data_IF_713577832690
#
_entry.id   IF_713577832690
#
_cell.length_a   1.000
_cell.length_b   1.000
_cell.length_c   1.000
_cell.angle_alpha   90.00
_cell.angle_beta   90.00
_cell.angle_gamma   90.00
#
_symmetry.space_group_name_H-M   'P 1'
#
loop_
_entity.id
_entity.type
_entity.pdbx_description
1 polymer ?
#
# COMPACT_ATOMS: atom_id res chain seq x y z
N UNK A 1 -33.40 23.96 -9.29
CA UNK A 1 -32.40 23.88 -9.49
C UNK A 1 -31.62 22.34 -9.81
N UNK A 2 -31.52 22.00 -11.54
CA UNK A 2 -31.42 21.37 -12.09
C UNK A 2 -29.85 20.82 -12.24
N UNK A 3 -29.82 19.51 -11.38
CA UNK A 3 -27.82 19.14 -11.13
C UNK A 3 -27.72 18.67 -13.09
N UNK A 4 -26.69 19.73 -12.81
CA UNK A 4 -26.11 19.22 -14.14
C UNK A 4 -25.41 17.76 -14.67
N UNK A 5 -25.47 16.71 -15.33
CA UNK A 5 -24.75 15.73 -16.19
C UNK A 5 -24.00 14.81 -15.10
N UNK A 6 -25.16 13.33 -14.95
CA UNK A 6 -24.05 12.53 -13.89
C UNK A 6 -23.76 11.59 -15.59
N UNK A 7 -23.00 10.82 -15.70
CA UNK A 7 -22.55 10.17 -16.95
C UNK A 7 -22.76 8.99 -15.93
N UNK A 8 -24.34 8.26 -16.20
CA UNK A 8 -24.89 7.43 -15.76
C UNK A 8 -24.09 5.95 -16.82
N UNK A 9 -23.16 5.70 -16.61
CA UNK A 9 -22.33 4.49 -17.26
C UNK A 9 -22.48 3.41 -16.26
N UNK A 10 -23.44 2.34 -16.40
CA UNK A 10 -23.05 1.33 -15.71
C UNK A 10 -22.36 0.22 -16.76
N UNK A 11 -21.67 -0.80 -15.92
CA UNK A 11 -21.15 -1.84 -16.84
C UNK A 11 -22.11 -3.29 -17.41
N UNK A 12 -22.20 -3.81 -17.97
CA UNK A 12 -22.95 -5.14 -18.40
C UNK A 12 -22.84 -6.05 -16.88
N UNK A 13 -23.95 -6.53 -16.27
CA UNK A 13 -23.39 -7.60 -15.23
C UNK A 13 -24.13 -6.67 -13.64
N UNK A 14 -23.68 -5.35 -13.68
CA UNK A 14 -23.78 -4.58 -12.66
C UNK A 14 -24.78 -3.67 -12.11
N UNK A 15 -25.05 -3.59 -11.07
CA UNK A 15 -26.16 -3.07 -10.59
C UNK A 15 -26.21 -1.90 -9.60
N UNK A 16 -25.88 -0.56 -10.63
CA UNK A 16 -25.70 0.57 -9.38
C UNK A 16 -26.78 1.16 -8.72
N UNK A 17 -26.76 1.34 -7.49
CA UNK A 17 -28.12 2.66 -6.59
C UNK A 17 -26.85 3.43 -5.63
N UNK A 18 -27.81 4.46 -5.53
CA UNK A 18 -27.57 5.49 -4.77
C UNK A 18 -28.40 6.07 -3.75
N UNK A 19 -27.75 5.77 -2.37
CA UNK A 19 -28.98 6.54 -1.35
C UNK A 19 -29.13 7.14 -0.97
N UNK A 20 -29.83 8.73 -0.48
CA UNK A 20 -29.92 10.02 0.33
C UNK A 20 -29.31 9.46 1.58
N UNK A 21 -29.85 8.24 2.18
CA UNK A 21 -30.19 7.91 4.05
C UNK A 21 -28.86 6.83 4.10
N UNK A 22 -28.17 6.81 5.01
CA UNK A 22 -27.27 5.75 5.88
C UNK A 22 -28.39 4.61 6.00
N UNK A 23 -29.49 4.60 6.76
CA UNK A 23 -30.39 3.59 7.48
C UNK A 23 -30.92 2.85 6.18
N UNK A 24 -31.26 3.39 5.11
CA UNK A 24 -31.79 2.62 3.94
C UNK A 24 -31.29 1.83 3.22
N UNK A 25 -29.67 2.16 2.93
CA UNK A 25 -28.13 1.54 2.83
C UNK A 25 -28.41 0.47 3.41
N UNK A 26 -28.00 0.49 4.83
CA UNK A 26 -27.44 -0.64 5.62
C UNK A 26 -28.85 -1.32 5.93
N UNK A 27 -29.81 -1.25 5.35
CA UNK A 27 -31.30 -2.37 5.61
C UNK A 27 -31.02 -2.89 4.46
N UNK A 28 -30.44 -2.40 3.01
CA UNK A 28 -30.80 -2.67 1.69
C UNK A 28 -29.51 -4.01 1.85
N UNK A 29 -27.80 -3.58 2.08
CA UNK A 29 -27.28 -4.61 2.16
C UNK A 29 -27.32 -5.89 2.90
N UNK A 30 -28.56 -5.32 4.00
CA UNK A 30 -28.58 -6.76 4.85
C UNK A 30 -29.72 -7.75 4.42
N UNK A 31 -30.56 -7.49 3.57
CA UNK A 31 -31.72 -7.97 2.94
C UNK A 31 -30.51 -9.17 2.20
N UNK A 32 -30.27 -8.17 0.35
CA UNK A 32 -28.86 -8.79 -0.02
C UNK A 32 -28.50 -9.72 0.37
N UNK A 33 -27.52 -9.98 1.20
CA UNK A 33 -26.44 -10.58 2.34
C UNK A 33 -27.36 -12.10 2.74
N UNK A 34 -28.31 -11.83 3.48
CA UNK A 34 -29.51 -12.47 3.59
C UNK A 34 -30.21 -13.78 2.71
N UNK A 35 -30.39 -13.06 1.35
CA UNK A 35 -30.53 -13.48 0.25
C UNK A 35 -29.45 -13.77 -0.46
N UNK A 36 -28.19 -14.09 -0.10
CA UNK A 36 -26.72 -14.77 -0.81
C UNK A 36 -26.67 -14.17 -2.02
N UNK A 37 -27.34 -13.12 -2.44
CA UNK A 37 -27.27 -12.37 -3.56
C UNK A 37 -25.96 -11.48 -3.98
N UNK A 38 -25.25 -12.32 -5.04
CA UNK A 38 -23.93 -11.49 -5.53
C UNK A 38 -22.36 -11.71 -4.60
N UNK A 39 -21.38 -11.44 -4.95
CA UNK A 39 -20.42 -11.55 -4.19
C UNK A 39 -19.31 -10.24 -4.15
N UNK A 40 -19.33 -9.62 -5.17
CA UNK A 40 -18.66 -8.64 -4.88
C UNK A 40 -19.39 -7.50 -4.68
N UNK A 41 -19.44 -6.75 -3.89
CA UNK A 41 -20.02 -5.64 -3.50
C UNK A 41 -19.17 -4.46 -3.31
N UNK A 42 -19.54 -3.54 -3.57
CA UNK A 42 -18.97 -2.04 -3.47
C UNK A 42 -19.51 -1.29 -2.44
N UNK A 43 -19.24 -0.51 -2.04
CA UNK A 43 -20.14 0.38 -1.00
C UNK A 43 -19.06 1.61 -1.08
N UNK A 44 -19.45 2.29 -1.03
CA UNK A 44 -18.91 3.88 -1.23
C UNK A 44 -20.11 5.10 -0.51
N UNK A 45 -19.30 5.76 0.52
CA UNK A 45 -19.61 6.03 1.48
C UNK A 45 -18.92 7.94 1.44
N UNK A 46 -19.01 9.09 1.80
CA UNK A 46 -18.22 9.90 2.47
C UNK A 46 -17.67 9.92 3.34
N UNK A 47 -17.75 9.65 4.15
CA UNK A 47 -17.70 9.44 5.82
C UNK A 47 -17.08 8.33 6.09
N UNK A 48 -16.57 7.66 6.91
CA UNK A 48 -16.44 6.67 7.89
C UNK A 48 -17.60 5.97 8.81
N UNK A 49 -18.39 4.90 8.45
CA UNK A 49 -19.69 4.45 9.86
C UNK A 49 -19.11 3.65 10.29
N UNK A 50 -19.50 3.38 11.47
CA UNK A 50 -19.97 1.91 11.69
C UNK A 50 -20.87 1.09 11.65
N UNK A 51 -21.49 1.45 11.34
CA UNK A 51 -22.94 0.57 10.87
C UNK A 51 -22.66 0.10 9.41
N UNK A 52 -22.03 0.90 8.62
CA UNK A 52 -21.61 0.12 6.83
C UNK A 52 -20.28 -0.64 7.51
N UNK A 53 -19.26 -0.30 8.45
CA UNK A 53 -18.51 -1.37 8.47
C UNK A 53 -18.81 -2.52 9.25
N UNK A 54 -19.62 -2.30 10.11
CA UNK A 54 -20.56 -3.95 11.13
C UNK A 54 -20.92 -4.91 9.75
N UNK A 55 -22.24 -4.11 9.04
CA UNK A 55 -22.81 -4.64 8.00
C UNK A 55 -22.05 -5.22 6.71
N UNK A 56 -20.83 -4.50 6.13
CA UNK A 56 -20.04 -5.02 5.33
C UNK A 56 -19.36 -6.23 5.97
N UNK A 57 -18.60 -6.03 6.88
CA UNK A 57 -17.21 -7.06 7.43
C UNK A 57 -17.48 -7.75 8.60
N UNK A 58 -18.74 -7.67 8.74
CA UNK A 58 -19.34 -9.20 9.66
C UNK A 58 -18.42 -10.49 9.36
N UNK A 59 -17.77 -10.90 10.60
CA UNK A 59 -17.41 -12.17 10.13
C UNK A 59 -16.15 -11.95 9.40
N UNK A 60 -15.76 -11.24 9.02
CA UNK A 60 -14.42 -10.58 8.29
C UNK A 60 -13.32 -10.64 9.14
N UNK A 61 -11.76 -11.34 8.91
CA UNK A 61 -10.90 -11.08 9.63
C UNK A 61 -9.81 -9.48 9.65
N UNK A 62 -9.98 -9.36 10.81
CA UNK A 62 -8.74 -8.50 10.77
C UNK A 62 -8.23 -7.93 9.73
N UNK A 63 -7.94 -6.42 9.53
CA UNK A 63 -7.54 -6.07 8.23
C UNK A 63 -5.86 -6.19 8.08
N UNK A 64 -5.31 -6.48 6.61
CA UNK A 64 -4.13 -7.24 6.81
C UNK A 64 -2.69 -6.71 6.91
N UNK A 65 -3.17 -5.09 7.30
CA UNK A 65 -2.19 -4.08 7.54
C UNK A 65 -1.38 -4.41 8.53
N UNK A 66 -2.08 -4.59 9.57
CA UNK A 66 -1.89 -4.94 11.13
C UNK A 66 -0.25 -6.03 10.89
N UNK A 67 -0.25 -6.81 10.05
CA UNK A 67 0.97 -7.39 9.64
C UNK A 67 2.23 -6.72 9.27
N UNK A 68 2.24 -5.60 8.12
CA UNK A 68 2.98 -5.01 7.82
C UNK A 68 3.90 -4.30 8.58
N UNK A 69 2.75 -3.71 9.55
CA UNK A 69 3.36 -2.78 10.67
C UNK A 69 4.08 -3.81 11.95
N UNK A 70 3.71 -4.93 11.99
CA UNK A 70 4.39 -5.83 12.83
C UNK A 70 6.03 -6.15 12.22
N UNK A 71 5.94 -6.67 11.18
CA UNK A 71 7.03 -7.27 10.13
C UNK A 71 8.40 -5.56 9.99
N UNK A 72 7.62 -4.46 9.88
CA UNK A 72 8.09 -3.38 9.70
C UNK A 72 8.85 -3.12 10.86
N UNK A 73 8.14 -2.66 12.43
CA UNK A 73 8.65 -2.45 13.43
C UNK A 73 9.56 -3.30 13.92
N UNK A 74 9.59 -4.80 13.78
CA UNK A 74 10.37 -5.98 14.26
C UNK A 74 11.92 -5.85 13.31
N UNK A 75 11.76 -5.68 11.88
CA UNK A 75 12.51 -5.19 11.22
C UNK A 75 13.48 -3.69 11.44
N UNK A 76 13.01 -2.58 12.06
CA UNK A 76 13.42 -1.36 12.08
C UNK A 76 14.13 -1.83 13.76
N UNK A 77 13.40 -2.37 14.55
CA UNK A 77 14.40 -2.38 16.05
C UNK A 77 15.29 -3.46 15.69
N UNK A 78 15.49 -4.30 14.84
CA UNK A 78 16.80 -5.21 14.51
C UNK A 78 17.71 -3.99 13.96
N UNK A 79 17.35 -3.74 13.09
CA UNK A 79 17.97 -2.78 11.99
C UNK A 79 18.69 -1.77 12.76
N UNK A 80 17.87 -0.94 13.72
CA UNK A 80 18.58 0.01 14.55
C UNK A 80 19.44 -0.57 15.48
N UNK A 81 19.12 -1.24 16.59
CA UNK A 81 20.05 -1.85 17.48
C UNK A 81 21.43 -2.41 16.70
N UNK A 82 21.12 -3.08 15.52
CA UNK A 82 22.33 -3.91 14.59
C UNK A 82 23.12 -2.55 14.24
N UNK A 83 22.81 -1.31 13.60
CA UNK A 83 23.08 -0.30 12.69
C UNK A 83 23.96 -0.08 14.08
N UNK A 84 23.71 0.51 15.00
CA UNK A 84 24.57 1.22 16.14
C UNK A 84 26.06 0.29 16.96
N UNK A 85 25.41 -1.18 17.01
CA UNK A 85 26.31 -1.75 17.33
C UNK A 85 27.42 -2.28 16.22
N UNK A 86 26.71 -2.50 14.76
CA UNK A 86 28.27 -2.32 14.03
C UNK A 86 29.11 -1.19 13.92
N UNK A 87 28.59 -0.07 14.01
CA UNK A 87 28.83 1.48 14.54
C UNK A 87 30.39 1.79 15.35
N UNK A 88 29.65 1.42 16.48
CA UNK A 88 30.43 1.34 17.57
C UNK A 88 31.63 -0.07 17.52
N UNK A 89 31.60 -1.49 16.73
CA UNK A 89 32.68 -2.18 16.92
C UNK A 89 33.44 -1.66 15.53
N UNK A 90 32.99 -0.97 14.49
CA UNK A 90 34.06 -0.14 13.75
C UNK A 90 34.64 0.48 13.85
N UNK A 91 33.96 1.60 15.12
CA UNK A 91 35.26 2.11 15.48
C UNK A 91 35.09 2.39 16.90
N UNK A 92 35.38 1.72 17.74
CA UNK A 92 35.73 1.69 19.42
C UNK A 92 36.11 3.02 19.76
N UNK A 93 35.49 4.55 19.73
CA UNK A 93 35.85 5.06 20.49
C UNK A 93 35.85 4.74 21.95
N UNK A 94 36.33 5.82 22.75
CA UNK A 94 36.71 5.39 23.98
C UNK A 94 35.31 7.03 24.00
N UNK A 95 34.55 6.45 24.66
CA UNK A 95 33.05 7.36 25.12
C UNK A 95 33.55 8.11 26.33
N UNK A 96 33.89 9.73 25.91
CA UNK A 96 34.23 10.19 27.57
C UNK A 96 33.41 9.87 28.43
N UNK A 97 33.58 9.72 29.96
CA UNK A 97 33.18 9.12 31.36
C UNK A 97 33.42 7.66 30.85
N UNK A 98 33.88 7.02 30.79
CA UNK A 98 34.11 5.57 30.57
C UNK A 98 33.25 4.53 30.33
N UNK A 99 31.76 4.94 29.75
CA UNK A 99 30.59 4.15 29.74
C UNK A 99 30.55 2.77 28.49
N UNK A 100 30.31 1.46 28.93
CA UNK A 100 30.21 0.77 28.34
C UNK A 100 30.33 0.98 26.76
N UNK A 101 31.08 0.39 25.75
CA UNK A 101 30.97 0.09 24.41
C UNK A 101 29.20 0.31 23.88
N UNK A 102 28.88 -0.84 24.41
CA UNK A 102 27.03 -0.72 24.21
C UNK A 102 26.26 -0.50 25.58
N UNK A 103 26.23 0.93 25.13
CA UNK A 103 25.39 1.80 26.57
C UNK A 103 23.66 1.12 26.23
N UNK A 104 23.00 0.45 26.76
CA UNK A 104 21.56 0.07 27.14
C UNK A 104 20.86 1.09 26.82
N UNK A 105 20.99 2.18 27.86
CA UNK A 105 19.74 3.31 28.01
C UNK A 105 20.00 3.95 26.48
N UNK A 106 21.47 4.25 25.80
CA UNK A 106 21.39 5.34 24.94
C UNK A 106 20.93 4.44 23.76
N UNK A 107 21.15 2.96 23.43
CA UNK A 107 20.73 2.40 22.01
C UNK A 107 19.18 2.24 22.19
N UNK A 108 19.15 1.96 23.37
CA UNK A 108 16.73 1.91 23.31
C UNK A 108 16.65 3.15 22.91
N UNK A 109 17.13 4.49 22.40
CA UNK A 109 16.32 5.40 22.33
C UNK A 109 16.37 5.33 21.17
N UNK A 110 17.45 4.83 20.80
CA UNK A 110 17.53 4.91 18.83
C UNK A 110 16.92 4.14 18.00
N UNK A 111 16.69 2.86 18.93
CA UNK A 111 15.87 1.92 18.86
C UNK A 111 14.93 2.09 17.96
N UNK A 112 14.09 2.76 19.28
CA UNK A 112 12.96 2.83 19.25
C UNK A 112 12.50 3.93 18.67
N UNK A 113 13.37 4.50 18.02
CA UNK A 113 12.93 5.78 16.67
C UNK A 113 12.89 4.91 15.46
N UNK A 114 13.40 3.99 15.71
CA UNK A 114 13.81 3.19 14.11
C UNK A 114 12.84 2.10 14.26
N UNK A 115 12.70 1.53 15.04
CA UNK A 115 11.61 1.08 15.26
C UNK A 115 9.78 1.76 14.82
N UNK A 116 9.83 2.58 15.38
CA UNK A 116 8.30 3.16 15.07
C UNK A 116 8.95 3.75 13.29
N UNK A 117 9.76 4.75 12.97
CA UNK A 117 10.06 4.88 11.23
C UNK A 117 9.80 4.03 10.68
N UNK A 118 10.35 2.32 10.70
CA UNK A 118 9.95 1.25 10.03
C UNK A 118 8.99 1.08 9.72
N UNK A 119 8.22 0.95 11.41
CA UNK A 119 6.67 0.56 11.64
C UNK A 119 5.43 1.30 10.47
N UNK A 120 6.07 2.87 10.59
CA UNK A 120 4.83 3.46 10.17
C UNK A 120 5.18 3.56 9.02
N UNK A 121 6.49 3.68 7.89
CA UNK A 121 6.97 2.95 6.94
C UNK A 121 6.17 1.80 5.92
N UNK A 122 6.49 1.02 6.91
CA UNK A 122 5.71 -0.58 6.15
C UNK A 122 3.82 -0.53 6.56
N UNK A 123 3.50 0.33 7.50
CA UNK A 123 2.12 0.40 7.20
C UNK A 123 1.59 1.38 6.25
N UNK A 124 2.42 1.92 5.63
CA UNK A 124 2.08 3.60 4.53
C UNK A 124 2.40 2.33 2.81
N UNK A 125 3.30 1.61 3.35
CA UNK A 125 3.64 0.66 1.70
C UNK A 125 2.57 -0.49 1.99
N UNK A 126 2.10 -0.90 2.92
CA UNK A 126 1.15 -2.05 2.88
C UNK A 126 -0.71 -1.18 2.44
N UNK A 127 -0.54 0.05 3.04
CA UNK A 127 -2.17 0.56 2.24
C UNK A 127 -2.17 0.82 1.03
N UNK A 128 -0.82 1.41 0.54
CA UNK A 128 -0.65 1.87 -0.88
C UNK A 128 -0.83 0.62 -1.31
N UNK A 129 0.03 -1.28 -1.45
CA UNK A 129 0.06 -1.58 -1.73
C UNK A 129 -1.78 -2.47 -1.65
N UNK A 130 -2.02 -2.49 -0.59
CA UNK A 130 -3.44 -3.32 -0.39
C UNK A 130 -4.66 -2.39 -0.91
N UNK A 131 -4.92 -0.74 -0.72
CA UNK A 131 -6.14 -0.01 -1.02
C UNK A 131 -5.80 0.14 -2.66
N UNK A 132 -4.38 -0.27 -3.38
CA UNK A 132 -3.86 -0.54 -5.16
C UNK A 132 -3.85 0.97 -4.99
N UNK A 133 -3.24 1.99 -4.33
CA UNK A 133 -3.01 3.57 -5.43
C UNK A 133 -1.72 3.89 -5.41
N UNK A 134 -1.67 4.44 -6.92
CA UNK A 134 -3.09 5.30 -7.33
C UNK A 134 -3.83 4.68 -7.77
N UNK A 135 -4.90 4.80 -7.65
CA UNK A 135 -6.16 4.20 -7.72
C UNK A 135 -6.63 4.70 -9.41
N UNK A 136 -6.04 4.32 -10.88
CA UNK A 136 -5.68 4.61 -11.91
C UNK A 136 -7.38 4.08 -12.66
N UNK A 137 -7.36 2.88 -11.96
CA UNK A 137 -8.62 2.08 -12.57
C UNK A 137 -9.40 2.03 -11.82
N UNK A 138 -10.12 3.19 -11.28
CA UNK A 138 -11.74 2.82 -11.01
C UNK A 138 -12.58 2.53 -11.91
N UNK A 139 -13.86 1.40 -11.37
CA UNK A 139 -15.07 1.19 -12.39
C UNK A 139 -15.58 2.11 -12.25
N UNK A 140 -16.33 2.65 -13.14
CA UNK A 140 -17.36 4.00 -13.82
C UNK A 140 -18.19 4.56 -12.98
N UNK A 141 -19.06 3.40 -12.18
CA UNK A 141 -20.21 3.37 -11.28
C UNK A 141 -19.40 3.92 -10.08
N UNK A 142 -18.44 3.60 -9.32
CA UNK A 142 -17.68 4.28 -8.29
C UNK A 142 -17.28 5.79 -8.48
N UNK A 143 -16.81 5.86 -9.94
CA UNK A 143 -16.70 7.62 -10.23
C UNK A 143 -17.88 8.94 -10.40
N UNK A 144 -18.52 8.92 -9.80
CA UNK A 144 -19.32 9.46 -9.50
C UNK A 144 -19.40 10.37 -8.02
N UNK A 145 -18.94 11.53 -8.23
CA UNK A 145 -18.53 13.20 -7.60
C UNK A 145 -19.47 12.91 -6.52
N UNK A 146 -20.81 12.91 -6.33
CA UNK A 146 -21.47 12.67 -5.61
C UNK A 146 -21.47 11.92 -4.31
N UNK A 147 -20.60 10.65 -4.75
CA UNK A 147 -20.78 9.86 -3.85
C UNK A 147 -19.50 10.20 -2.43
N UNK A 148 -18.48 11.36 -2.80
CA UNK A 148 -17.81 12.05 -2.06
C UNK A 148 -18.41 12.89 -1.24
N UNK A 149 -19.12 13.87 -1.97
CA UNK A 149 -19.80 14.96 -1.02
C UNK A 149 -21.10 14.52 -0.39
N UNK A 150 -21.74 13.90 -0.28
CA UNK A 150 -23.50 13.88 0.58
C UNK A 150 -23.89 12.36 0.58
N UNK A 151 -23.78 11.92 -0.74
CA UNK A 151 -24.64 10.84 -0.95
C UNK A 151 -23.67 9.54 -1.07
N UNK A 152 -24.78 8.22 -0.56
CA UNK A 152 -24.38 6.50 -0.64
C UNK A 152 -24.55 5.75 -1.62
N UNK A 153 -23.09 4.87 -2.32
CA UNK A 153 -23.14 4.42 -3.23
C UNK A 153 -22.97 2.99 -2.92
N UNK A 154 -23.96 2.62 -3.81
CA UNK A 154 -24.15 0.65 -3.65
C UNK A 154 -24.03 0.37 -5.26
N UNK A 155 -23.07 -0.46 -5.13
CA UNK A 155 -22.68 -1.09 -6.59
C UNK A 155 -22.69 -2.79 -6.22
N UNK A 156 -23.07 -3.27 -7.16
CA UNK A 156 -22.99 -4.90 -7.04
C UNK A 156 -22.68 -5.04 -8.40
N UNK A 157 -21.36 -5.96 -8.41
CA UNK A 157 -20.58 -6.60 -9.75
C UNK A 157 -20.99 -7.92 -10.10
N UNK A 158 -20.68 -8.23 -11.41
CA UNK A 158 -20.75 -9.72 -11.79
C UNK A 158 -22.13 -10.76 -11.89
N UNK A 159 -23.24 -10.13 -11.75
CA UNK A 159 -24.74 -10.69 -11.29
C UNK A 159 -25.10 -11.20 -12.97
N UNK A 160 -25.50 -12.18 -12.79
CA UNK A 160 -26.42 -12.91 -13.85
C UNK A 160 -27.93 -11.90 -14.31
N UNK A 161 -28.18 -12.00 -15.59
CA UNK A 161 -29.69 -11.04 -15.51
C UNK A 161 -30.84 -11.85 -14.61
N UNK A 162 -31.13 -12.61 -14.05
CA UNK A 162 -31.55 -12.89 -13.37
C UNK A 162 -31.60 -12.84 -11.98
N UNK A 163 -30.24 -12.55 -11.33
CA UNK A 163 -30.12 -12.22 -10.12
C UNK A 163 -29.95 -10.79 -10.06
N UNK A 164 -29.62 -10.16 -10.95
CA UNK A 164 -30.03 -8.64 -11.45
C UNK A 164 -31.36 -8.08 -10.62
N UNK A 165 -32.16 -8.77 -11.76
CA UNK A 165 -33.67 -8.23 -11.23
C UNK A 165 -33.88 -8.58 -9.88
N UNK A 166 -33.51 -9.82 -8.74
CA UNK A 166 -33.82 -9.52 -7.83
C UNK A 166 -33.17 -9.03 -7.04
N UNK A 167 -31.72 -8.38 -7.21
CA UNK A 167 -31.47 -7.09 -6.86
C UNK A 167 -32.05 -5.99 -6.50
N UNK A 168 -32.33 -5.99 -8.04
CA UNK A 168 -33.21 -4.86 -8.25
C UNK A 168 -34.14 -4.72 -7.44
N UNK A 169 -35.29 -5.87 -7.32
CA UNK A 169 -36.55 -5.67 -6.70
C UNK A 169 -36.66 -5.70 -5.05
N UNK A 170 -35.49 -6.18 -4.61
CA UNK A 170 -34.79 -5.63 -2.96
C UNK A 170 -34.56 -4.43 -3.16
N UNK A 171 -33.65 -3.69 -4.09
CA UNK A 171 -32.63 -2.25 -3.69
C UNK A 171 -34.55 -1.58 -3.79
N UNK A 172 -35.37 -1.63 -4.44
CA UNK A 172 -36.31 -1.22 -5.10
C UNK A 172 -37.28 -0.64 -3.91
N UNK A 173 -37.37 -1.86 -3.04
CA UNK A 173 -38.07 -1.54 -1.78
C UNK A 173 -37.77 -0.09 -0.82
N UNK A 174 -36.80 -0.14 -0.81
CA UNK A 174 -35.33 0.56 -0.03
C UNK A 174 -35.74 2.32 -0.78
N UNK A 175 -36.02 2.46 -1.71
CA UNK A 175 -36.27 3.34 -2.53
C UNK A 175 -35.52 4.17 -2.54
N UNK A 176 -34.18 4.30 -3.86
CA UNK A 176 -32.66 4.36 -3.56
C UNK A 176 -33.18 6.13 -4.48
N UNK A 177 -32.39 6.59 -4.50
CA UNK A 177 -32.55 8.01 -5.33
C UNK A 177 -32.03 7.83 -6.71
N UNK A 178 -31.56 6.60 -6.88
CA UNK A 178 -31.01 6.22 -8.55
C UNK A 178 -30.80 5.09 -7.82
N UNK A 179 -31.43 3.76 -9.47
CA UNK A 179 -31.52 2.52 -9.51
C UNK A 179 -31.18 2.14 -10.88
N UNK A 180 -29.95 1.56 -11.02
CA UNK A 180 -29.45 1.68 -12.63
C UNK A 180 -29.06 0.05 -12.46
N UNK A 181 -29.88 -0.86 -13.89
CA UNK A 181 -29.01 -1.65 -14.08
C UNK A 181 -28.45 -1.86 -15.20
N UNK A 182 -26.94 -1.91 -15.26
CA UNK A 182 -26.29 -2.34 -16.55
C UNK A 182 -26.68 -3.35 -17.88
N UNK A 183 -27.52 -3.89 -17.62
CA UNK A 183 -27.75 -5.21 -18.18
C UNK A 183 -29.03 -4.47 -19.56
N UNK A 184 -29.78 -3.27 -18.91
CA UNK A 184 -30.96 -2.61 -19.74
C UNK A 184 -30.39 -1.99 -20.75
N UNK A 185 -29.08 -0.94 -20.28
CA UNK A 185 -28.43 -0.04 -20.95
C UNK A 185 -27.91 -1.15 -22.66
N UNK A 186 -28.62 -0.60 -23.46
CA UNK A 186 -27.31 -0.83 -24.98
C UNK A 186 -26.64 0.16 -24.82
N UNK A 187 -25.38 -0.49 -24.45
CA UNK A 187 -23.84 0.37 -24.53
C UNK A 187 -23.63 0.89 -26.12
N UNK A 188 -23.72 2.54 -25.81
CA UNK A 188 -23.58 3.35 -26.65
C UNK A 188 -21.62 3.19 -27.11
N UNK A 189 -21.33 2.73 -28.68
CA UNK A 189 -20.05 2.19 -29.13
C UNK A 189 -18.95 2.72 -28.02
N UNK A 190 -18.24 2.05 -27.34
CA UNK A 190 -17.55 2.97 -26.72
C UNK A 190 -16.77 3.55 -27.47
N UNK A 191 -17.09 4.74 -27.84
CA UNK A 191 -16.50 6.22 -28.34
C UNK A 191 -14.60 6.19 -27.54
N UNK A 192 -13.74 5.07 -28.15
CA UNK A 192 -12.49 4.98 -27.52
C UNK A 192 -12.57 6.73 -27.94
N UNK A 193 -12.33 7.70 -27.49
CA UNK A 193 -12.38 8.96 -27.07
C UNK A 193 -10.79 9.22 -27.17
N UNK A 194 -9.63 9.05 -28.17
CA UNK A 194 -8.08 9.39 -28.51
C UNK A 194 -8.24 10.38 -27.26
N UNK A 195 -7.05 9.55 -26.57
CA UNK A 195 -6.64 11.01 -25.52
C UNK A 195 -5.86 12.08 -25.48
N UNK A 196 -6.54 12.74 -26.51
CA UNK A 196 -6.20 14.13 -27.42
C UNK A 196 -7.40 15.01 -27.15
N UNK A 197 -8.46 14.56 -27.45
CA UNK A 197 -9.55 15.66 -26.99
C UNK A 197 -9.90 16.22 -25.98
N UNK A 198 -9.71 15.79 -24.90
CA UNK A 198 -9.77 16.62 -23.64
C UNK A 198 -8.43 17.26 -23.53
N UNK A 199 -8.24 18.61 -23.44
CA UNK A 199 -7.10 19.31 -23.06
C UNK A 199 -6.42 19.10 -21.81
N UNK A 200 -6.53 18.01 -21.17
CA UNK A 200 -5.51 17.11 -20.57
C UNK A 200 -4.43 16.69 -21.64
N UNK A 201 -3.19 17.39 -21.76
CA UNK A 201 -2.31 17.04 -22.12
C UNK A 201 -2.24 15.48 -21.14
N UNK A 202 -1.70 14.26 -22.24
CA UNK A 202 -1.77 12.77 -21.19
C UNK A 202 -0.18 13.38 -20.02
N UNK A 203 -0.40 13.90 -19.22
CA UNK A 203 1.13 13.54 -18.30
C UNK A 203 1.07 12.16 -18.78
N UNK A 204 1.81 11.85 -19.55
CA UNK A 204 2.97 10.66 -19.33
C UNK A 204 3.42 11.42 -17.87
N UNK A 205 3.05 11.07 -16.83
CA UNK A 205 3.73 10.84 -15.40
C UNK A 205 4.40 10.08 -16.48
N UNK A 206 5.89 10.14 -16.52
CA UNK A 206 6.95 9.66 -17.41
C UNK A 206 6.99 7.98 -16.08
N UNK A 207 6.68 7.40 -16.23
CA UNK A 207 6.35 6.34 -15.28
C UNK A 207 7.27 5.18 -16.11
N UNK A 208 7.65 5.30 -17.33
CA UNK A 208 9.00 4.93 -17.74
C UNK A 208 10.44 5.80 -16.88
N UNK A 209 10.13 6.97 -16.46
CA UNK A 209 11.32 8.38 -16.38
C UNK A 209 11.64 7.60 -14.63
N UNK A 210 10.12 7.45 -14.26
CA UNK A 210 10.39 7.37 -12.92
C UNK A 210 10.17 5.59 -12.07
N UNK A 211 10.12 4.87 -13.41
CA UNK A 211 11.23 3.36 -13.24
C UNK A 211 12.24 3.44 -13.52
N UNK A 212 12.71 3.98 -14.47
CA UNK A 212 14.19 4.55 -14.88
C UNK A 212 14.68 4.76 -13.64
N UNK A 213 14.64 5.78 -13.29
CA UNK A 213 14.88 6.71 -12.05
C UNK A 213 15.00 5.88 -10.75
N UNK A 214 13.96 4.79 -10.48
CA UNK A 214 14.18 4.10 -9.21
C UNK A 214 14.86 2.93 -9.66
N UNK A 215 15.40 2.65 -10.89
CA UNK A 215 15.97 1.38 -11.27
C UNK A 215 17.39 1.98 -11.14
N UNK A 216 17.69 2.91 -11.71
CA UNK A 216 18.86 3.76 -11.72
C UNK A 216 19.55 4.05 -10.68
N UNK A 217 18.67 4.72 -9.36
CA UNK A 217 19.14 4.43 -8.03
C UNK A 217 19.28 3.52 -7.21
N UNK A 218 18.34 2.56 -7.70
CA UNK A 218 18.70 0.89 -6.96
C UNK A 218 20.10 0.21 -7.72
N UNK A 219 20.72 0.59 -8.64
CA UNK A 219 21.92 0.05 -9.87
C UNK A 219 22.81 1.09 -8.91
N UNK A 220 22.85 2.75 -8.84
CA UNK A 220 23.86 3.24 -7.80
C UNK A 220 24.12 2.75 -6.80
N UNK A 221 22.79 2.63 -5.97
CA UNK A 221 23.21 1.90 -4.55
C UNK A 221 23.79 0.72 -4.75
N UNK A 222 23.55 0.44 -5.25
CA UNK A 222 23.95 -1.32 -5.37
C UNK A 222 25.50 -1.48 -5.62
N UNK A 223 25.59 -0.48 -6.84
CA UNK A 223 27.20 -0.32 -7.56
C UNK A 223 28.17 0.58 -6.33
N UNK A 224 27.53 1.39 -5.37
CA UNK A 224 28.26 2.12 -4.20
C UNK A 224 28.92 1.21 -3.07
N UNK A 225 27.38 0.07 -3.00
CA UNK A 225 27.59 -1.21 -2.08
C UNK A 225 28.76 -1.71 -2.62
N UNK A 226 28.92 -2.54 -3.48
CA UNK A 226 29.97 -3.23 -4.41
C UNK A 226 31.11 -2.02 -4.48
N UNK A 227 31.26 -1.30 -4.65
CA UNK A 227 32.29 -0.54 -4.84
C UNK A 227 33.14 -0.34 -3.97
N UNK A 228 32.06 0.63 -2.60
CA UNK A 228 33.01 0.41 -0.94
C UNK A 228 33.54 -0.76 -0.68
N UNK A 229 32.99 -2.01 -1.05
CA UNK A 229 33.74 -3.25 -0.43
C UNK A 229 34.52 -3.78 -1.18
N UNK A 230 34.34 -3.09 -2.61
CA UNK A 230 35.61 -3.76 -3.41
C UNK A 230 37.03 -2.79 -3.02
N UNK A 231 36.46 -1.79 -2.89
CA UNK A 231 37.85 -0.62 -2.59
C UNK A 231 38.41 -1.10 -0.88
N UNK A 232 37.86 -1.58 -0.01
CA UNK A 232 38.16 -1.99 1.30
C UNK A 232 38.68 -3.42 1.39
N UNK A 233 38.26 -3.97 -0.11
CA UNK A 233 38.65 -5.46 0.11
C UNK A 233 40.13 -5.00 -0.87
N UNK A 234 40.50 -4.21 -1.84
CA UNK A 234 41.51 -4.33 -2.47
C UNK A 234 42.72 -3.25 -1.22
N UNK A 235 42.15 -2.14 -0.40
CA UNK A 235 42.99 -1.02 0.01
C UNK A 235 43.58 -2.00 1.31
N UNK A 236 42.75 -2.76 1.83
CA UNK A 236 43.17 -3.99 3.05
C UNK A 236 44.15 -4.73 2.10
N UNK A 237 44.26 -5.44 1.09
CA UNK A 237 44.73 -6.44 0.41
C UNK A 237 45.94 -6.01 -0.35
N UNK A 238 46.29 -4.36 0.08
CA UNK A 238 47.74 -4.41 -0.75
C UNK A 238 48.32 -3.61 0.39
N UNK A 239 47.79 -3.09 2.16
CA UNK A 239 47.68 -3.14 2.89
C UNK A 239 49.11 -4.04 3.40
N UNK A 240 47.78 -5.46 3.77
CA UNK A 240 48.53 -6.68 3.73
C UNK A 240 49.48 -7.33 3.43
N UNK A 241 49.92 -6.67 1.83
CA UNK A 241 50.88 -7.51 1.15
C UNK A 241 52.07 -7.07 1.54
N UNK A 242 52.15 -5.66 1.99
CA UNK A 242 53.12 -5.02 2.19
C UNK A 242 53.51 -5.28 3.58
N UNK A 243 52.23 -5.78 4.49
CA UNK A 243 53.01 -6.42 5.45
C UNK A 243 53.69 -7.93 5.71
N UNK A 244 53.34 -8.53 4.60
CA UNK A 244 53.96 -9.86 4.24
C UNK A 244 52.94 -11.03 4.35
N UNK A 245 51.65 -10.54 4.62
CA UNK A 245 50.51 -11.44 4.37
C UNK A 245 50.16 -11.78 3.30
N UNK A 246 49.47 -13.13 3.15
CA UNK A 246 49.17 -13.66 1.80
C UNK A 246 47.57 -14.06 1.61
N UNK A 247 46.44 -13.11 1.72
CA UNK A 247 45.06 -13.20 1.44
C UNK A 247 44.58 -14.35 0.85
N UNK A 248 44.83 -15.05 -0.30
CA UNK A 248 44.13 -16.39 -0.40
C UNK A 248 44.24 -17.74 0.65
N UNK A 249 44.53 -17.23 1.34
CA UNK A 249 44.70 -18.40 2.85
C UNK A 249 43.56 -17.47 3.63
N UNK A 250 42.38 -18.08 3.98
CA UNK A 250 41.35 -17.35 5.60
C UNK A 250 42.25 -17.55 6.57
N UNK A 251 43.44 -17.13 7.09
CA UNK A 251 44.25 -17.53 7.94
C UNK A 251 44.30 -16.38 8.82
N UNK A 252 43.84 -16.27 10.16
CA UNK A 252 43.62 -15.12 10.73
C UNK A 252 44.16 -14.43 11.27
N UNK A 253 43.81 -13.24 11.63
CA UNK A 253 44.94 -12.03 11.87
C UNK A 253 46.21 -12.61 13.14
N UNK A 254 47.46 -11.93 13.48
CA UNK A 254 48.13 -12.50 14.09
C UNK A 254 48.29 -11.89 15.80
N UNK A 255 47.08 -11.16 16.05
CA UNK A 255 47.16 -10.01 17.35
C UNK A 255 47.02 -11.55 18.51
N UNK A 256 46.79 -12.65 18.32
CA UNK A 256 46.58 -13.51 19.53
C UNK A 256 47.83 -14.56 19.77
N UNK A 257 49.16 -14.30 18.98
CA UNK A 257 50.53 -14.89 19.39
C UNK A 257 51.17 -14.06 20.33
N UNK A 258 50.97 -14.98 21.44
CA UNK A 258 51.40 -14.32 22.84
C UNK A 258 52.84 -14.44 22.88
N UNK A 259 53.83 -13.72 22.86
CA UNK A 259 55.08 -13.44 23.28
C UNK A 259 55.57 -14.06 24.23
N UNK A 260 56.64 -14.89 23.57
CA UNK A 260 57.49 -15.81 24.69
C UNK A 260 58.83 -16.10 23.54
#
# INVERSE_FOLDING_TARGET
>A
MNAVFYENKVQKGTVKSVFEHLDTLVNAIDEIKKAKLGHDMIVTAPLPRHDLEHVIYEGHAPSPIRWFTLTGALFGGIMGFALQSITHLNWAMVIPAGKPLVSIPAFLVITFESTVLWGCLFTLFGLVLMCRLPASNLQVEVKDPRLSDDKFGFVINSLKSSEATKVMEILRKYEPLELINGNDQERPPQVIIPLDERGFEPNETDTDMLLKVGIMTTIIVILSIIGVRSYFDNTLADQLKDQGYNYKTKAVAPSYRNVK
#
